data_IF_025286304985
#
_entry.id   IF_025286304985
#
_cell.length_a   1.000
_cell.length_b   1.000
_cell.length_c   1.000
_cell.angle_alpha   90.00
_cell.angle_beta   90.00
_cell.angle_gamma   90.00
#
_symmetry.space_group_name_H-M   'P 1'
#
loop_
_entity.id
_entity.type
_entity.pdbx_description
1 polymer ?
#
# COMPACT_ATOMS: atom_id res chain seq x y z
N UNK A 1 -5.74 6.57 -55.94
CA UNK A 1 -6.50 7.41 -56.40
C UNK A 1 -7.22 7.91 -54.90
N UNK A 2 -7.95 8.78 -54.82
CA UNK A 2 -8.49 10.13 -55.64
C UNK A 2 -8.32 11.22 -54.63
N UNK A 3 -7.69 12.32 -54.50
CA UNK A 3 -8.22 13.71 -53.61
C UNK A 3 -9.79 14.30 -54.59
N UNK A 4 -10.65 14.26 -53.79
CA UNK A 4 -11.53 15.37 -53.83
C UNK A 4 -11.82 16.43 -52.78
N UNK A 5 -11.52 17.18 -52.08
CA UNK A 5 -11.60 18.85 -52.76
C UNK A 5 -13.32 18.92 -53.39
N UNK A 6 -13.94 20.30 -52.86
CA UNK A 6 -15.03 20.82 -52.91
C UNK A 6 -16.34 20.58 -52.43
N UNK A 7 -17.16 21.83 -52.33
CA UNK A 7 -16.76 23.53 -52.05
C UNK A 7 -18.12 23.79 -51.59
N UNK A 8 -17.78 24.84 -50.88
CA UNK A 8 -19.20 25.82 -50.17
C UNK A 8 -20.27 25.85 -50.54
N UNK A 9 -20.97 26.13 -49.59
CA UNK A 9 -22.59 27.06 -49.90
C UNK A 9 -22.79 27.77 -47.92
N UNK A 10 -22.79 28.68 -47.82
CA UNK A 10 -23.31 30.00 -47.71
C UNK A 10 -24.52 30.31 -47.15
N UNK A 11 -24.66 31.20 -46.03
CA UNK A 11 -26.12 31.78 -45.52
C UNK A 11 -26.27 31.01 -44.65
N UNK A 12 -26.22 31.53 -43.30
CA UNK A 12 -27.36 32.27 -42.65
C UNK A 12 -26.83 33.56 -41.14
N UNK A 13 -26.88 34.81 -42.03
CA UNK A 13 -27.00 36.05 -41.93
C UNK A 13 -27.55 36.22 -40.30
N UNK A 14 -27.00 36.42 -39.27
CA UNK A 14 -27.63 36.78 -37.85
C UNK A 14 -27.04 37.89 -37.51
N UNK A 15 -26.73 38.95 -37.98
CA UNK A 15 -26.05 40.34 -37.14
C UNK A 15 -27.06 40.17 -36.32
N UNK A 16 -26.42 39.79 -35.12
CA UNK A 16 -26.93 40.55 -33.71
C UNK A 16 -25.94 41.42 -33.12
N UNK A 17 -26.42 42.91 -33.24
CA UNK A 17 -25.31 43.99 -33.09
C UNK A 17 -25.87 44.28 -31.68
N UNK A 18 -24.24 43.64 -31.34
CA UNK A 18 -23.98 44.36 -30.30
C UNK A 18 -23.43 45.45 -30.07
N UNK A 19 -24.47 46.71 -29.27
CA UNK A 19 -23.76 47.56 -28.93
C UNK A 19 -22.58 47.64 -28.06
N UNK A 20 -21.44 48.62 -27.89
CA UNK A 20 -20.83 48.78 -27.35
C UNK A 20 -21.10 49.66 -25.66
N UNK A 21 -20.80 48.31 -24.85
CA UNK A 21 -20.91 48.43 -23.49
C UNK A 21 -20.48 50.24 -22.84
N UNK A 22 -21.79 50.97 -22.59
CA UNK A 22 -21.39 52.31 -22.63
C UNK A 22 -19.89 52.65 -21.46
N UNK A 23 -18.90 52.63 -21.65
CA UNK A 23 -18.14 53.32 -21.03
C UNK A 23 -18.62 53.39 -19.42
N UNK A 24 -18.84 52.53 -18.39
CA UNK A 24 -18.43 52.49 -16.90
C UNK A 24 -17.85 52.80 -16.52
N UNK A 25 -17.75 54.14 -16.09
CA UNK A 25 -16.68 54.59 -14.92
C UNK A 25 -16.08 54.05 -14.22
N UNK A 26 -15.07 53.60 -14.84
CA UNK A 26 -14.30 52.51 -13.70
C UNK A 26 -13.92 53.40 -12.00
N UNK A 27 -14.91 52.45 -11.53
CA UNK A 27 -14.65 52.47 -9.72
C UNK A 27 -13.42 51.47 -9.52
N UNK A 28 -12.87 51.72 -8.47
CA UNK A 28 -12.03 50.71 -8.21
C UNK A 28 -11.69 49.74 -7.68
N UNK A 29 -12.75 48.47 -8.17
CA UNK A 29 -13.37 47.74 -7.85
C UNK A 29 -11.78 47.34 -6.47
N UNK A 30 -11.81 47.75 -5.42
CA UNK A 30 -10.70 46.85 -4.56
C UNK A 30 -10.72 44.98 -4.85
N UNK A 31 -9.76 44.92 -5.95
CA UNK A 31 -9.72 43.28 -5.47
C UNK A 31 -9.92 43.38 -4.38
N UNK A 32 -10.25 41.73 -3.78
CA UNK A 32 -10.45 41.24 -2.75
C UNK A 32 -9.49 39.99 -3.00
N UNK A 33 -8.52 40.80 -3.18
CA UNK A 33 -7.22 39.97 -3.58
C UNK A 33 -6.36 38.95 -2.80
N UNK A 34 -6.48 37.99 -2.57
CA UNK A 34 -5.25 37.48 -2.15
C UNK A 34 -4.28 37.64 -2.79
N UNK A 35 -2.96 37.69 -2.09
CA UNK A 35 -1.49 37.60 -3.00
C UNK A 35 -1.35 36.55 -2.96
N UNK A 36 -0.63 36.07 -3.87
CA UNK A 36 0.30 34.91 -4.26
C UNK A 36 0.92 34.14 -2.70
N UNK A 37 1.14 35.06 -1.91
CA UNK A 37 1.92 34.71 -0.88
C UNK A 37 0.96 34.17 0.17
N UNK A 38 -0.40 34.58 0.25
CA UNK A 38 -1.51 34.41 1.24
C UNK A 38 -2.08 32.64 0.59
N UNK A 39 -1.61 32.52 -0.68
CA UNK A 39 -2.01 31.17 -1.37
C UNK A 39 -0.86 30.00 -0.77
N UNK A 40 0.48 30.25 -0.97
CA UNK A 40 1.39 29.97 -0.25
C UNK A 40 1.14 29.68 0.86
N UNK A 41 1.34 30.23 1.89
CA UNK A 41 1.07 30.22 3.05
C UNK A 41 -0.18 29.45 3.56
N UNK A 42 -1.53 29.19 2.88
CA UNK A 42 -2.34 28.14 2.79
C UNK A 42 -2.15 26.22 2.77
N UNK A 43 -1.07 26.51 1.42
CA UNK A 43 -0.59 25.85 0.76
C UNK A 43 0.28 24.85 2.01
N UNK A 44 1.32 26.01 2.41
CA UNK A 44 2.05 25.33 3.02
C UNK A 44 1.19 24.67 4.61
N UNK A 45 0.34 25.19 5.59
CA UNK A 45 -0.42 24.62 6.08
C UNK A 45 -1.13 23.39 5.76
N UNK A 46 -2.00 23.55 4.80
CA UNK A 46 -2.80 22.44 4.23
C UNK A 46 -1.78 21.24 4.14
N UNK A 47 -0.35 21.33 3.89
CA UNK A 47 0.43 20.26 3.56
C UNK A 47 1.41 19.88 5.04
N UNK A 48 1.40 20.95 6.19
CA UNK A 48 1.94 20.36 7.33
C UNK A 48 0.67 19.57 7.88
N UNK A 49 -0.32 20.08 7.83
CA UNK A 49 -1.72 19.37 8.29
C UNK A 49 -1.43 17.73 7.89
N UNK A 50 -1.65 17.67 6.32
CA UNK A 50 -1.23 16.28 5.99
C UNK A 50 -0.56 15.28 6.32
N UNK A 51 1.01 16.22 6.31
CA UNK A 51 1.93 15.09 6.81
C UNK A 51 1.87 14.75 7.86
N UNK A 52 1.61 15.91 9.49
CA UNK A 52 1.05 15.86 10.63
C UNK A 52 -0.03 14.29 10.90
N UNK A 53 -1.31 14.15 10.04
CA UNK A 53 -2.14 13.51 9.68
C UNK A 53 -1.26 12.10 9.14
N UNK A 54 -0.79 12.40 8.31
CA UNK A 54 -0.50 11.10 7.77
C UNK A 54 0.99 10.35 8.40
N UNK A 55 1.92 10.72 9.30
CA UNK A 55 2.51 10.04 10.29
C UNK A 55 2.13 9.64 11.52
N UNK A 56 0.45 10.69 11.82
CA UNK A 56 -0.46 10.02 13.00
C UNK A 56 -0.91 8.62 12.40
N UNK A 57 -1.02 8.47 11.73
CA UNK A 57 -2.15 7.40 11.29
C UNK A 57 -0.61 6.20 10.90
N UNK A 58 0.47 6.33 10.18
CA UNK A 58 1.60 5.43 10.38
C UNK A 58 1.90 4.70 11.45
N UNK A 59 2.08 5.91 12.45
CA UNK A 59 2.75 5.91 13.82
C UNK A 59 1.40 4.46 14.22
N UNK A 60 0.24 4.52 14.11
CA UNK A 60 -0.74 3.78 15.04
C UNK A 60 -0.72 2.06 14.26
N UNK A 61 -0.75 2.27 12.72
CA UNK A 61 -0.24 1.05 11.86
C UNK A 61 0.99 0.35 12.36
N UNK A 62 2.42 1.01 12.32
CA UNK A 62 3.39 0.66 12.79
C UNK A 62 3.45 -0.40 14.41
N UNK A 63 2.63 0.67 15.30
CA UNK A 63 2.70 -0.28 16.97
C UNK A 63 1.43 -1.04 16.58
N UNK A 64 0.35 -1.06 15.96
CA UNK A 64 -0.53 -2.09 15.72
C UNK A 64 0.28 -3.46 15.00
N UNK A 65 0.82 -3.53 14.41
CA UNK A 65 1.73 -4.57 13.49
C UNK A 65 3.05 -4.86 14.34
N UNK A 66 3.95 -4.01 14.94
CA UNK A 66 4.50 -4.30 16.46
C UNK A 66 4.24 -5.60 17.41
N UNK A 67 2.73 -4.77 17.90
CA UNK A 67 1.98 -5.47 18.83
C UNK A 67 1.82 -7.45 17.96
N UNK A 68 1.57 -7.54 17.09
CA UNK A 68 0.88 -8.60 16.09
C UNK A 68 2.27 -9.52 16.12
N UNK A 69 3.15 -8.82 15.41
CA UNK A 69 4.92 -9.25 15.46
C UNK A 69 5.20 -10.29 16.88
N UNK A 70 5.25 -9.21 18.07
CA UNK A 70 5.62 -9.52 19.15
C UNK A 70 4.76 -11.12 19.33
N UNK A 71 3.28 -11.42 19.59
CA UNK A 71 2.48 -12.22 19.04
C UNK A 71 2.72 -13.20 18.73
N UNK A 72 3.22 -13.38 17.46
CA UNK A 72 3.38 -14.66 16.40
C UNK A 72 4.63 -14.86 16.96
N UNK A 73 5.77 -14.05 17.28
CA UNK A 73 6.93 -14.37 17.96
C UNK A 73 6.95 -15.43 19.62
N UNK A 74 6.40 -15.08 20.19
CA UNK A 74 5.46 -15.96 21.38
C UNK A 74 4.89 -17.54 20.70
N UNK A 75 4.09 -17.43 20.11
CA UNK A 75 3.68 -18.69 19.39
C UNK A 75 4.72 -19.62 17.95
N UNK A 76 5.82 -18.67 17.79
CA UNK A 76 6.57 -19.37 17.00
C UNK A 76 7.40 -20.17 18.21
N UNK A 77 8.08 -19.26 19.57
CA UNK A 77 8.72 -19.72 20.30
C UNK A 77 7.64 -21.41 20.97
N UNK A 78 6.52 -21.78 20.96
CA UNK A 78 5.58 -22.61 21.72
C UNK A 78 5.66 -23.74 20.46
N UNK A 79 5.50 -23.31 19.18
CA UNK A 79 5.81 -24.41 18.24
C UNK A 79 7.51 -25.03 17.95
N UNK A 80 8.76 -24.21 18.03
CA UNK A 80 10.03 -24.10 18.55
C UNK A 80 9.72 -25.61 19.67
N UNK A 81 9.53 -25.19 20.16
CA UNK A 81 8.98 -26.45 22.04
C UNK A 81 8.60 -27.45 21.16
N UNK A 82 7.66 -27.36 20.64
CA UNK A 82 6.69 -28.91 20.66
C UNK A 82 7.59 -29.71 19.14
N UNK A 83 7.99 -29.02 18.59
CA UNK A 83 9.08 -29.27 17.41
C UNK A 83 9.99 -30.36 18.02
N UNK A 84 10.99 -29.86 19.23
CA UNK A 84 11.92 -30.09 20.01
C UNK A 84 11.37 -31.63 20.87
N UNK A 85 10.17 -31.44 21.40
CA UNK A 85 9.65 -32.61 21.91
C UNK A 85 9.24 -33.48 21.12
N UNK A 86 8.94 -33.73 20.08
CA UNK A 86 8.40 -34.23 18.61
C UNK A 86 9.59 -35.09 18.64
N UNK A 87 10.68 -34.34 18.18
CA UNK A 87 12.18 -34.89 17.65
C UNK A 87 12.56 -35.73 18.69
N UNK A 88 12.76 -35.51 20.00
CA UNK A 88 12.62 -36.32 21.31
C UNK A 88 12.44 -37.56 21.20
N UNK A 89 10.99 -37.67 20.69
CA UNK A 89 9.97 -39.03 21.02
C UNK A 89 10.48 -39.46 19.64
N UNK A 90 10.59 -39.44 18.51
CA UNK A 90 10.80 -40.21 17.38
C UNK A 90 12.29 -40.38 17.41
N UNK A 91 13.17 -40.15 18.00
CA UNK A 91 14.81 -40.45 18.55
C UNK A 91 14.19 -42.30 19.30
N UNK A 92 13.79 -42.01 20.27
CA UNK A 92 13.96 -43.17 20.90
C UNK A 92 13.19 -44.66 19.93
N UNK A 93 12.02 -44.31 19.30
CA UNK A 93 11.75 -45.76 18.48
C UNK A 93 12.67 -45.81 17.45
N UNK A 94 13.57 -44.90 17.07
CA UNK A 94 14.90 -45.14 16.30
C UNK A 94 15.79 -45.96 16.42
N UNK A 95 16.05 -45.79 17.50
CA UNK A 95 17.05 -46.53 18.42
C UNK A 95 16.39 -48.10 18.94
N UNK A 96 15.56 -48.33 19.37
CA UNK A 96 15.00 -49.23 19.66
C UNK A 96 14.76 -50.41 18.00
N UNK A 97 14.45 -49.38 17.26
CA UNK A 97 14.44 -50.32 16.04
C UNK A 97 15.75 -50.68 15.40
N UNK A 98 16.71 -50.17 15.44
CA UNK A 98 18.40 -50.31 15.38
C UNK A 98 18.30 -51.54 16.09
N UNK A 99 18.30 -51.49 17.79
CA UNK A 99 19.02 -52.48 18.57
C UNK A 99 17.96 -53.97 18.42
N UNK A 100 16.76 -53.77 17.34
CA UNK A 100 15.57 -55.03 16.92
C UNK A 100 16.76 -55.45 15.92
N UNK A 101 17.08 -54.74 14.97
CA UNK A 101 17.53 -55.32 13.89
C UNK A 101 18.94 -56.17 14.25
N UNK A 102 19.93 -55.52 15.00
CA UNK A 102 21.22 -56.15 15.66
C UNK A 102 20.63 -57.41 16.02
N UNK A 103 19.89 -57.75 17.16
CA UNK A 103 19.74 -58.72 17.48
C UNK A 103 18.75 -59.86 16.68
N UNK A 104 18.10 -59.35 15.42
CA UNK A 104 17.66 -59.93 14.98
C UNK A 104 18.88 -60.67 14.19
N UNK A 105 20.19 -60.19 13.58
CA UNK A 105 21.30 -60.43 12.91
C UNK A 105 21.97 -61.47 13.78
N UNK A 106 22.46 -61.04 14.65
CA UNK A 106 22.73 -61.79 15.90
C UNK A 106 22.71 -63.56 15.97
N UNK A 107 20.76 -63.25 16.25
CA UNK A 107 20.01 -64.54 16.32
C UNK A 107 20.23 -65.70 14.64
N UNK A 108 20.25 -65.00 13.96
CA UNK A 108 20.11 -65.66 12.29
C UNK A 108 21.85 -65.89 12.42
N UNK A 109 22.73 -65.23 12.72
CA UNK A 109 24.47 -66.01 12.75
C UNK A 109 24.28 -66.80 13.79
N UNK A 110 23.97 -66.98 14.98
CA UNK A 110 23.79 -67.92 15.84
C UNK A 110 23.30 -69.42 15.64
N UNK A 111 22.34 -69.29 14.32
CA UNK A 111 21.41 -70.42 13.84
C UNK A 111 21.79 -71.24 12.88
N UNK A 112 22.74 -70.47 12.11
CA UNK A 112 23.62 -70.94 11.48
C UNK A 112 25.17 -71.49 10.98
#
# INVERSE_FOLDING_TARGET
MGRDQSRKSENSKNQSTFSPPKECSSLPAMEQGWTEDDFEELREEAFRRSVITNFSKLKEDVQTHHKEAKHLEKRLDEWLTRINSVEKSLNDPKELKTMAQELCNAYTSFSS
#
